data_IF_970817519552
#
_entry.id   IF_970817519552
#
_cell.length_a   1.000
_cell.length_b   1.000
_cell.length_c   1.000
_cell.angle_alpha   90.00
_cell.angle_beta   90.00
_cell.angle_gamma   90.00
#
_symmetry.space_group_name_H-M   'P 1'
#
loop_
_entity.id
_entity.type
_entity.pdbx_description
1 polymer ?
#
# COMPACT_ATOMS: atom_id res chain seq x y z
N UNK A 1 2.70 -14.70 26.15
CA UNK A 1 3.86 -15.01 25.90
C UNK A 1 4.54 -14.31 24.27
N UNK A 2 5.59 -13.51 24.76
CA UNK A 2 5.48 -12.33 23.35
C UNK A 2 5.81 -13.91 22.67
N UNK A 3 5.21 -13.08 21.49
CA UNK A 3 5.18 -13.94 20.00
C UNK A 3 6.68 -13.36 19.63
N UNK A 4 7.86 -14.34 19.22
CA UNK A 4 8.93 -13.67 18.59
C UNK A 4 8.85 -13.22 17.33
N UNK A 5 9.34 -11.86 17.22
CA UNK A 5 9.56 -11.31 16.14
C UNK A 5 10.51 -11.63 15.13
N UNK A 6 9.91 -11.64 13.59
CA UNK A 6 10.87 -11.77 12.74
C UNK A 6 12.41 -11.03 12.84
N UNK A 7 12.40 -10.02 13.46
CA UNK A 7 13.23 -9.61 13.60
C UNK A 7 14.31 -10.58 14.55
N UNK A 8 13.55 -11.13 15.95
CA UNK A 8 14.57 -11.74 16.77
C UNK A 8 15.03 -13.58 16.27
N UNK A 9 14.30 -13.57 15.62
CA UNK A 9 14.46 -15.29 14.85
C UNK A 9 16.03 -14.44 13.66
N UNK A 10 15.80 -13.79 12.46
CA UNK A 10 17.16 -13.07 11.69
C UNK A 10 18.12 -13.24 12.82
N UNK A 11 18.34 -12.15 13.74
CA UNK A 11 19.08 -12.05 14.89
C UNK A 11 19.75 -13.11 15.42
N UNK A 12 18.75 -14.28 15.74
CA UNK A 12 19.79 -15.26 16.29
C UNK A 12 20.27 -16.50 15.28
N UNK A 13 19.76 -16.03 14.23
CA UNK A 13 20.21 -16.94 12.96
C UNK A 13 21.48 -16.56 12.70
N UNK A 14 21.78 -15.00 12.35
CA UNK A 14 22.96 -14.04 12.18
C UNK A 14 24.42 -14.61 12.75
N UNK A 15 23.86 -14.16 14.87
CA UNK A 15 24.54 -14.40 15.84
C UNK A 15 25.31 -15.98 15.49
N UNK A 16 24.28 -16.74 15.28
CA UNK A 16 25.28 -18.08 15.24
C UNK A 16 25.87 -18.10 14.41
N UNK A 17 25.75 -17.96 13.15
CA UNK A 17 26.49 -17.95 11.66
C UNK A 17 27.52 -17.61 11.98
N UNK A 18 27.64 -15.93 12.55
CA UNK A 18 28.73 -14.97 12.17
C UNK A 18 29.46 -15.88 13.87
N UNK A 19 28.90 -15.97 14.98
CA UNK A 19 29.92 -16.45 15.89
C UNK A 19 30.69 -17.61 15.52
N UNK A 20 30.12 -18.75 14.73
CA UNK A 20 30.60 -19.84 14.21
C UNK A 20 31.61 -19.93 13.31
N UNK A 21 31.57 -18.80 12.22
CA UNK A 21 32.05 -18.41 11.10
C UNK A 21 33.79 -17.80 11.27
N UNK A 22 33.04 -16.99 12.21
CA UNK A 22 34.28 -16.33 13.09
C UNK A 22 35.26 -17.11 13.63
N UNK A 23 34.58 -17.95 14.55
CA UNK A 23 35.50 -18.99 14.62
C UNK A 23 36.79 -19.94 13.65
N UNK A 24 36.14 -20.12 13.05
CA UNK A 24 36.41 -20.86 11.79
C UNK A 24 37.32 -20.19 11.52
N UNK A 25 36.97 -18.95 10.79
CA UNK A 25 37.87 -18.18 9.87
C UNK A 25 38.97 -17.73 10.69
N UNK A 26 39.28 -17.26 12.37
CA UNK A 26 40.45 -17.44 12.94
C UNK A 26 41.26 -18.48 12.90
N UNK A 27 40.56 -19.72 12.98
CA UNK A 27 41.37 -21.12 13.21
C UNK A 27 42.21 -21.34 11.73
N UNK A 28 41.39 -21.35 10.73
CA UNK A 28 41.70 -21.32 8.91
C UNK A 28 43.19 -20.16 8.94
N UNK A 29 42.78 -19.43 9.19
CA UNK A 29 43.83 -18.04 8.92
C UNK A 29 45.04 -17.97 9.50
N UNK A 30 45.04 -18.43 11.23
CA UNK A 30 45.76 -18.19 12.48
C UNK A 30 46.83 -19.36 11.66
N UNK A 31 45.92 -20.93 11.49
CA UNK A 31 46.99 -22.01 11.38
C UNK A 31 47.32 -21.66 9.55
N UNK A 32 46.95 -21.14 8.65
CA UNK A 32 47.67 -20.53 7.43
C UNK A 32 48.51 -19.61 7.78
N UNK A 33 48.72 -18.50 8.58
CA UNK A 33 49.78 -17.58 8.92
C UNK A 33 50.55 -18.08 9.23
N UNK A 34 50.33 -19.16 10.72
CA UNK A 34 51.48 -20.03 11.30
C UNK A 34 52.40 -21.33 10.19
N UNK A 35 51.85 -21.70 9.44
CA UNK A 35 52.19 -22.77 8.00
C UNK A 35 53.57 -21.55 7.72
N UNK A 36 52.54 -20.20 6.80
CA UNK A 36 53.27 -19.31 6.21
C UNK A 36 54.80 -19.00 6.63
N UNK A 37 54.53 -18.65 8.23
CA UNK A 37 56.15 -18.13 8.81
C UNK A 37 56.65 -19.34 9.05
N UNK A 38 56.38 -20.80 9.59
CA UNK A 38 56.91 -21.41 10.04
C UNK A 38 57.53 -22.24 8.90
N UNK A 39 57.24 -22.18 7.59
CA UNK A 39 57.81 -22.90 6.20
C UNK A 39 58.09 -22.28 5.49
N UNK A 40 58.30 -20.62 5.97
CA UNK A 40 58.90 -19.43 4.84
C UNK A 40 60.40 -20.06 4.76
N UNK A 41 60.50 -19.92 3.19
CA UNK A 41 62.13 -19.80 2.81
C UNK A 41 62.93 -19.18 3.65
N UNK A 42 63.91 -19.43 4.17
CA UNK A 42 64.96 -18.32 5.44
C UNK A 42 66.02 -18.67 4.39
N UNK A 43 66.70 -19.39 3.48
CA UNK A 43 68.00 -19.33 2.10
C UNK A 43 68.89 -20.41 2.73
N UNK A 44 68.44 -21.31 3.78
CA UNK A 44 69.08 -22.39 4.09
C UNK A 44 68.06 -23.25 3.73
N UNK A 45 68.54 -24.08 2.79
CA UNK A 45 68.02 -24.68 1.62
C UNK A 45 68.79 -26.19 2.37
N UNK A 46 67.74 -26.76 3.45
CA UNK A 46 68.08 -28.12 3.58
C UNK A 46 67.82 -29.29 1.75
N UNK A 47 69.06 -29.96 1.71
CA UNK A 47 68.57 -30.83 0.63
C UNK A 47 67.92 -32.24 1.71
N UNK A 48 66.78 -31.68 1.90
CA UNK A 48 65.93 -32.61 2.44
C UNK A 48 64.96 -33.50 1.45
N UNK A 49 65.54 -35.05 1.17
CA UNK A 49 64.89 -35.72 -0.01
C UNK A 49 63.24 -36.19 0.00
N UNK A 50 62.63 -35.13 0.72
CA UNK A 50 61.03 -35.18 0.78
C UNK A 50 60.20 -33.81 -0.56
N UNK A 51 61.38 -32.99 -1.13
CA UNK A 51 61.18 -31.95 -1.72
C UNK A 51 60.42 -33.01 -2.94
N UNK A 52 59.05 -32.60 -3.36
CA UNK A 52 58.52 -33.10 -4.71
C UNK A 52 59.08 -32.48 -5.75
N UNK A 53 59.63 -33.43 -6.15
CA UNK A 53 60.26 -33.14 -7.52
C UNK A 53 59.44 -33.59 -9.09
N UNK A 54 59.42 -32.58 -9.89
CA UNK A 54 58.96 -32.44 -11.14
C UNK A 54 58.85 -33.80 -11.40
N UNK A 55 57.11 -34.31 -12.14
CA UNK A 55 57.25 -35.91 -12.66
C UNK A 55 57.29 -36.70 -11.71
N UNK A 56 57.36 -36.63 -10.55
CA UNK A 56 56.88 -37.51 -9.25
C UNK A 56 55.69 -37.62 -9.16
N UNK A 57 55.16 -38.95 -8.99
CA UNK A 57 53.53 -38.87 -7.81
C UNK A 57 54.03 -39.03 -6.22
N UNK A 58 53.36 -38.13 -5.86
CA UNK A 58 53.98 -38.24 -4.53
C UNK A 58 53.74 -39.90 -3.76
N UNK A 59 53.66 -40.57 -2.93
CA UNK A 59 53.64 -41.79 -2.73
C UNK A 59 53.28 -41.58 -1.52
N UNK A 60 53.06 -40.64 -0.34
CA UNK A 60 53.04 -40.59 0.92
C UNK A 60 51.30 -40.86 1.10
N UNK A 61 50.59 -42.04 0.97
CA UNK A 61 49.18 -42.00 1.36
C UNK A 61 48.68 -42.91 2.02
N UNK A 62 48.72 -41.92 3.31
CA UNK A 62 48.56 -41.80 5.40
C UNK A 62 47.40 -40.89 5.24
N UNK A 63 47.73 -39.59 4.81
CA UNK A 63 46.55 -38.74 4.97
C UNK A 63 45.16 -38.51 4.72
N UNK A 64 44.73 -40.03 4.15
CA UNK A 64 43.01 -40.07 4.18
C UNK A 64 42.36 -40.08 5.18
N UNK A 65 42.20 -40.76 6.33
CA UNK A 65 41.59 -41.04 7.29
C UNK A 65 41.25 -39.51 8.28
N UNK A 66 42.19 -38.34 7.87
CA UNK A 66 42.29 -36.93 8.33
C UNK A 66 41.70 -36.14 7.58
N UNK A 67 41.86 -36.48 6.15
CA UNK A 67 41.01 -35.60 5.42
C UNK A 67 38.90 -36.71 5.69
N UNK A 68 38.77 -37.81 5.47
CA UNK A 68 37.71 -38.13 5.67
C UNK A 68 36.81 -37.73 6.91
N UNK A 69 37.89 -37.30 8.41
CA UNK A 69 37.77 -36.92 9.30
C UNK A 69 37.04 -35.34 9.17
N UNK A 70 37.67 -34.66 9.05
CA UNK A 70 37.70 -33.09 8.24
C UNK A 70 36.55 -33.03 7.71
N UNK A 71 36.38 -33.81 6.60
CA UNK A 71 35.10 -33.45 5.93
C UNK A 71 33.91 -33.95 6.09
N UNK A 72 34.05 -35.56 7.35
CA UNK A 72 32.37 -35.97 7.90
C UNK A 72 32.54 -35.02 8.96
N UNK A 73 33.37 -34.17 9.48
CA UNK A 73 33.26 -33.32 10.85
C UNK A 73 32.33 -32.14 10.09
N UNK A 74 32.61 -31.55 9.23
CA UNK A 74 32.48 -30.56 8.65
C UNK A 74 30.91 -30.81 8.05
N UNK A 75 30.88 -31.90 7.33
CA UNK A 75 29.52 -32.08 6.69
C UNK A 75 28.93 -32.22 8.16
N UNK A 76 28.62 -32.88 9.30
CA UNK A 76 27.87 -32.80 9.94
C UNK A 76 27.61 -31.51 10.58
N UNK A 77 28.50 -30.57 10.78
CA UNK A 77 28.20 -28.92 11.20
C UNK A 77 27.31 -28.48 10.56
N UNK A 78 27.74 -28.33 8.88
CA UNK A 78 26.74 -27.60 7.89
C UNK A 78 25.44 -28.44 7.81
N UNK A 79 25.13 -29.44 7.71
CA UNK A 79 24.03 -30.27 7.76
C UNK A 79 23.37 -29.90 9.41
N UNK A 80 23.68 -30.24 10.20
CA UNK A 80 22.77 -29.29 11.64
C UNK A 80 22.44 -27.77 11.27
N UNK A 81 23.00 -26.67 11.23
CA UNK A 81 22.71 -25.66 10.83
C UNK A 81 21.99 -25.32 9.44
N UNK A 82 21.89 -26.10 8.54
CA UNK A 82 20.78 -25.69 7.86
C UNK A 82 19.73 -26.14 7.89
N UNK A 83 19.13 -27.84 8.88
CA UNK A 83 18.42 -28.21 9.36
C UNK A 83 17.72 -27.15 10.77
N UNK A 84 18.47 -26.52 11.37
CA UNK A 84 18.02 -26.08 12.55
C UNK A 84 17.54 -24.62 11.60
N UNK A 85 18.75 -23.94 10.84
CA UNK A 85 18.34 -22.74 10.19
C UNK A 85 16.47 -22.93 8.97
N UNK A 86 16.66 -24.04 8.75
CA UNK A 86 15.59 -24.11 7.74
C UNK A 86 14.21 -24.15 8.90
N UNK A 87 14.22 -25.07 10.07
CA UNK A 87 13.48 -24.82 11.29
C UNK A 87 13.10 -23.81 11.88
N UNK A 88 13.87 -22.92 11.79
CA UNK A 88 13.78 -21.35 12.24
C UNK A 88 13.04 -20.30 10.86
N UNK A 89 13.29 -20.58 9.80
CA UNK A 89 12.95 -20.23 8.60
C UNK A 89 11.03 -20.68 8.25
N UNK A 90 11.05 -21.68 9.13
CA UNK A 90 8.95 -22.07 8.72
C UNK A 90 8.42 -21.57 9.47
N UNK A 91 8.71 -20.97 10.57
CA UNK A 91 8.42 -20.47 11.69
C UNK A 91 7.93 -19.24 11.27
N UNK A 92 8.59 -18.16 10.31
CA UNK A 92 8.74 -16.85 9.41
C UNK A 92 7.73 -17.08 8.76
N UNK A 93 7.99 -18.29 7.97
CA UNK A 93 6.89 -18.32 6.74
C UNK A 93 5.39 -18.57 7.45
N UNK A 94 5.27 -19.74 8.24
CA UNK A 94 4.06 -19.88 8.99
C UNK A 94 3.21 -18.80 9.67
N UNK A 95 4.39 -17.92 10.07
CA UNK A 95 3.97 -17.19 10.74
C UNK A 95 3.10 -16.94 12.27
N UNK A 96 2.63 -16.46 13.16
CA UNK A 96 1.94 -16.39 14.28
C UNK A 96 0.61 -17.54 14.17
N UNK A 97 0.49 -18.63 14.69
CA UNK A 97 -0.97 -19.57 14.81
C UNK A 97 -2.21 -18.99 14.84
N UNK A 98 -2.29 -17.78 14.53
CA UNK A 98 -3.83 -16.97 14.68
C UNK A 98 -3.93 -16.39 14.16
N UNK A 99 -5.04 -17.10 12.98
CA UNK A 99 -5.79 -16.02 12.36
C UNK A 99 -7.13 -16.09 13.20
N UNK A 100 -7.24 -15.17 14.30
CA UNK A 100 -8.57 -15.09 15.22
C UNK A 100 -8.06 -13.55 15.48
N UNK A 101 -9.16 -12.20 15.42
CA UNK A 101 -9.60 -11.87 16.07
C UNK A 101 -8.62 -10.62 16.41
N UNK A 102 -7.20 -10.58 16.47
CA UNK A 102 -6.02 -9.61 16.75
C UNK A 102 -5.40 -9.42 16.11
N UNK A 103 -5.36 -10.09 14.33
CA UNK A 103 -3.94 -9.40 13.47
C UNK A 103 -4.90 -8.76 12.71
N UNK A 104 -3.82 -7.42 12.11
CA UNK A 104 -4.06 -6.55 11.35
C UNK A 104 -4.11 -6.93 9.77
N UNK A 105 -5.30 -6.71 8.96
CA UNK A 105 -4.58 -7.30 7.50
C UNK A 105 -4.99 -5.78 6.82
N UNK A 106 -3.61 -6.30 5.69
CA UNK A 106 -3.53 -4.85 4.69
C UNK A 106 -3.08 -5.23 3.63
N UNK A 107 -4.06 -5.08 2.18
CA UNK A 107 -3.22 -5.34 1.08
C UNK A 107 -2.71 -4.06 0.35
N UNK A 108 -1.37 -4.57 -0.02
CA UNK A 108 -0.60 -3.95 -0.20
C UNK A 108 -0.22 -4.31 -1.66
N UNK A 109 -0.65 -2.73 -2.48
CA UNK A 109 -0.27 -2.68 -4.24
C UNK A 109 0.62 -1.55 -4.32
N UNK A 110 1.68 -2.56 -5.18
CA UNK A 110 3.10 -1.70 -5.64
C UNK A 110 2.82 -1.29 -7.37
N UNK A 111 3.33 -0.20 -7.47
CA UNK A 111 2.95 0.93 -8.96
C UNK A 111 4.47 1.55 -8.82
N UNK A 112 4.54 2.12 -10.22
CA UNK A 112 5.35 2.74 -10.40
C UNK A 112 5.79 4.56 -10.42
N UNK A 113 5.37 5.07 -9.20
CA UNK A 113 6.56 4.75 -8.03
C UNK A 113 6.22 4.85 -6.66
N UNK A 114 4.75 4.11 -6.37
CA UNK A 114 4.35 4.21 -5.00
C UNK A 114 3.74 3.03 -4.55
N UNK A 115 3.38 3.13 -3.60
CA UNK A 115 2.37 2.01 -2.84
C UNK A 115 1.43 2.69 -2.13
N UNK A 116 0.16 1.61 -2.25
CA UNK A 116 -1.20 1.81 -2.07
C UNK A 116 -1.80 0.79 -1.16
N UNK A 117 -2.07 1.00 0.40
CA UNK A 117 -2.40 0.84 1.11
C UNK A 117 -4.13 0.36 1.40
N UNK A 118 -4.77 -1.00 1.54
CA UNK A 118 -6.13 -0.87 1.65
C UNK A 118 -6.61 -1.79 3.12
N UNK A 119 -7.07 -1.84 3.95
CA UNK A 119 -7.23 -2.22 5.05
C UNK A 119 -8.77 -2.73 5.28
N UNK A 120 -9.18 -3.94 6.10
CA UNK A 120 -10.28 -5.10 6.24
C UNK A 120 -11.36 -4.23 6.24
N UNK A 121 -11.22 -2.60 6.99
CA UNK A 121 -12.47 -1.72 6.88
C UNK A 121 -12.54 -0.95 5.85
N UNK A 122 -11.99 -1.13 4.92
CA UNK A 122 -12.03 -0.43 3.39
C UNK A 122 -11.20 0.84 3.43
N UNK A 123 -10.55 1.45 4.67
CA UNK A 123 -9.20 2.41 4.17
C UNK A 123 -8.71 2.36 3.08
N UNK A 124 -8.53 2.90 2.67
CA UNK A 124 -7.14 3.39 1.65
C UNK A 124 -6.22 4.22 2.02
N UNK A 125 -5.10 3.91 2.34
CA UNK A 125 -4.16 5.00 1.98
C UNK A 125 -2.67 5.03 0.80
N UNK A 126 -2.28 6.24 0.24
CA UNK A 126 -1.32 6.62 -0.26
C UNK A 126 0.20 7.10 0.24
N UNK A 127 1.35 6.03 0.24
CA UNK A 127 2.06 6.28 0.72
C UNK A 127 2.79 6.27 2.10
N UNK A 128 1.95 6.25 3.20
CA UNK A 128 1.86 5.61 4.05
C UNK A 128 1.11 4.75 5.07
N UNK A 129 1.62 3.76 5.56
CA UNK A 129 1.06 2.65 6.29
C UNK A 129 1.15 2.77 8.03
N UNK A 130 -0.39 2.93 8.10
CA UNK A 130 -0.25 3.36 9.65
C UNK A 130 -0.62 2.25 10.22
N UNK A 131 0.28 1.64 11.48
CA UNK A 131 -0.50 0.47 12.09
C UNK A 131 -0.05 1.30 13.83
N UNK A 132 -1.10 -0.36 14.57
CA UNK A 132 -0.91 -0.30 16.28
C UNK A 132 0.09 -0.64 16.06
N UNK A 133 1.45 -0.65 17.04
CA UNK A 133 2.75 -1.34 18.31
C UNK A 133 2.29 -2.52 18.79
N UNK A 134 2.85 -3.46 18.43
CA UNK A 134 2.70 -4.91 19.37
C UNK A 134 1.76 -6.05 18.60
N UNK A 135 1.34 -5.50 17.62
CA UNK A 135 -0.08 -6.32 16.48
C UNK A 135 0.84 -6.90 16.20
N UNK A 136 0.45 -8.29 15.30
CA UNK A 136 0.37 -8.72 14.15
C UNK A 136 -0.09 -8.55 12.88
N UNK A 137 0.74 -7.66 12.03
CA UNK A 137 0.24 -7.18 10.54
C UNK A 137 0.57 -8.43 9.61
N UNK A 138 -0.17 -8.80 9.06
CA UNK A 138 -0.76 -9.70 8.25
C UNK A 138 -0.74 -8.70 6.71
N UNK A 139 0.01 -9.19 5.68
CA UNK A 139 0.36 -8.43 4.12
C UNK A 139 0.29 -9.18 3.02
N UNK A 140 -0.62 -8.63 1.94
CA UNK A 140 -1.24 -8.98 0.95
C UNK A 140 -0.73 -8.59 -0.22
N UNK A 141 0.35 -9.01 -0.82
CA UNK A 141 1.35 -8.08 -1.48
C UNK A 141 1.15 -8.71 -2.77
N UNK A 142 0.92 -6.89 -3.60
CA UNK A 142 0.49 -7.62 -5.24
C UNK A 142 0.65 -6.40 -5.88
N UNK A 143 0.69 -6.40 -7.10
CA UNK A 143 1.41 -5.20 -8.17
C UNK A 143 0.38 -4.71 -9.13
N UNK A 144 -0.09 -3.69 -9.88
CA UNK A 144 -0.77 -2.69 -10.64
C UNK A 144 0.30 -2.92 -11.92
N UNK A 145 1.49 -2.99 -12.52
CA UNK A 145 2.09 -2.82 -13.49
C UNK A 145 3.44 -3.70 -13.64
N UNK A 146 4.72 -3.48 -12.84
CA UNK A 146 5.53 -4.43 -13.04
C UNK A 146 6.15 -4.92 -11.77
N UNK A 147 7.26 -5.91 -12.05
CA UNK A 147 7.57 -6.48 -10.66
C UNK A 147 8.36 -5.55 -9.77
N UNK A 148 7.78 -5.46 -8.61
CA UNK A 148 8.31 -4.56 -7.42
C UNK A 148 8.63 -5.31 -6.62
N UNK A 149 9.15 -5.32 -5.31
CA UNK A 149 9.21 -5.63 -3.81
C UNK A 149 9.28 -5.46 -2.79
N UNK A 150 8.50 -5.34 -2.15
CA UNK A 150 7.65 -4.63 -0.71
C UNK A 150 8.78 -4.82 0.22
N UNK A 151 9.46 -4.36 0.82
CA UNK A 151 10.41 -4.27 2.12
C UNK A 151 10.65 -3.07 3.07
N UNK A 152 10.35 -3.86 4.41
CA UNK A 152 10.88 -2.97 5.41
C UNK A 152 12.16 -3.39 5.78
N UNK A 153 13.08 -2.83 5.93
CA UNK A 153 14.60 -3.06 6.23
C UNK A 153 14.86 -3.45 8.13
N UNK A 154 14.36 -2.25 8.37
CA UNK A 154 14.38 -2.86 10.18
C UNK A 154 13.53 -4.06 10.97
N UNK A 155 12.32 -4.05 9.61
CA UNK A 155 11.43 -5.19 10.72
C UNK A 155 11.89 -6.76 9.79
N UNK A 156 12.49 -6.19 9.15
CA UNK A 156 13.19 -7.91 8.35
C UNK A 156 12.09 -8.55 7.32
N UNK A 157 11.13 -7.22 6.77
CA UNK A 157 10.24 -7.61 6.14
C UNK A 157 10.78 -7.62 4.43
N UNK A 158 10.41 -8.71 3.77
CA UNK A 158 10.44 -8.84 2.08
C UNK A 158 9.16 -9.66 1.34
N UNK A 159 8.46 -9.52 0.90
CA UNK A 159 7.46 -10.03 -0.38
C UNK A 159 7.59 -9.39 -1.72
N UNK A 160 7.66 -10.54 -2.20
CA UNK A 160 7.87 -10.11 -4.04
C UNK A 160 6.14 -9.18 -4.56
N UNK A 161 6.06 -8.45 -5.19
CA UNK A 161 4.42 -7.46 -5.61
C UNK A 161 5.01 -7.81 -7.02
N UNK A 162 3.73 -8.82 -7.81
CA UNK A 162 4.17 -9.68 -9.06
C UNK A 162 2.90 -9.00 -9.62
N UNK A 163 2.63 -8.45 -10.95
CA UNK A 163 1.55 -8.42 -11.57
C UNK A 163 0.67 -9.61 -11.87
N UNK A 164 -0.63 -10.08 -10.79
CA UNK A 164 -1.35 -11.17 -11.57
C UNK A 164 -1.10 -12.14 -9.93
N UNK A 165 -0.12 -11.88 -9.05
CA UNK A 165 0.18 -13.02 -8.10
C UNK A 165 0.30 -11.87 -6.75
N UNK A 166 -0.44 -12.99 -5.08
CA UNK A 166 -0.66 -11.78 -4.71
C UNK A 166 0.76 -12.88 -3.51
N UNK A 167 1.43 -12.27 -2.71
CA UNK A 167 2.69 -12.70 -1.76
C UNK A 167 1.89 -12.81 -0.34
N UNK A 168 2.23 -13.58 0.24
CA UNK A 168 1.60 -13.24 1.64
C UNK A 168 2.89 -13.21 2.52
N UNK A 169 2.97 -11.92 3.56
CA UNK A 169 4.08 -11.88 4.41
C UNK A 169 3.52 -11.33 5.84
N UNK A 170 3.88 -11.22 6.85
CA UNK A 170 3.57 -10.76 7.74
C UNK A 170 4.33 -9.99 9.17
N UNK A 171 4.42 -9.33 9.63
CA UNK A 171 4.92 -8.43 11.05
C UNK A 171 4.64 -8.11 11.94
N UNK A 172 5.75 -7.66 12.85
CA UNK A 172 5.15 -7.36 14.13
C UNK A 172 6.15 -6.12 14.72
N UNK A 173 5.70 -4.80 15.06
CA UNK A 173 6.44 -3.88 15.17
C UNK A 173 6.12 -3.36 16.78
N UNK A 174 7.70 -3.60 17.88
CA UNK A 174 7.50 -3.55 19.02
C UNK A 174 7.61 -1.81 19.21
N UNK A 175 8.03 -1.45 18.66
CA UNK A 175 8.90 0.07 18.69
C UNK A 175 7.76 1.22 18.21
N UNK A 176 7.14 2.29 18.89
CA UNK A 176 6.35 3.12 18.30
C UNK A 176 7.19 4.41 17.18
N UNK A 177 7.21 4.85 15.93
CA UNK A 177 7.29 5.78 15.55
C UNK A 177 7.38 5.13 13.74
N UNK A 178 8.64 5.79 13.05
CA UNK A 178 8.68 5.83 11.55
C UNK A 178 9.00 4.80 11.26
N UNK A 179 9.07 3.93 10.46
CA UNK A 179 9.96 3.12 9.56
C UNK A 179 9.62 3.35 8.47
N UNK A 180 10.58 2.87 7.44
CA UNK A 180 11.04 3.10 5.82
C UNK A 180 10.40 1.85 5.29
N UNK A 181 9.47 1.77 3.96
CA UNK A 181 8.86 1.06 3.27
C UNK A 181 10.00 1.51 1.78
N UNK A 182 10.51 0.79 1.03
CA UNK A 182 11.54 0.33 0.22
C UNK A 182 11.17 -0.41 -0.87
N UNK A 183 11.40 -0.45 -2.41
CA UNK A 183 11.13 -1.29 -3.13
C UNK A 183 12.42 -1.65 -3.18
N UNK A 184 12.47 -3.54 -3.54
CA UNK A 184 14.20 -3.72 -3.59
C UNK A 184 13.87 -4.60 -5.02
N UNK A 185 13.09 -4.40 -6.10
CA UNK A 185 13.12 -4.99 -6.84
C UNK A 185 13.28 -4.02 -8.08
N UNK A 186 14.26 -3.86 -9.28
CA UNK A 186 14.41 -2.88 -10.31
C UNK A 186 13.44 -2.60 -10.99
N UNK A 187 12.35 -1.80 -10.32
CA UNK A 187 11.15 -1.52 -11.30
C UNK A 187 11.17 -0.20 -12.48
N UNK A 188 11.98 0.31 -11.99
CA UNK A 188 12.25 1.33 -13.41
C UNK A 188 13.11 2.90 -12.83
N UNK A 189 13.21 3.63 -13.52
CA UNK A 189 13.44 4.80 -13.75
C UNK A 189 13.62 5.52 -12.20
N UNK A 190 12.38 5.48 -11.65
CA UNK A 190 12.36 6.14 -10.02
C UNK A 190 12.20 5.06 -9.08
N UNK A 191 12.82 3.92 -9.27
CA UNK A 191 13.15 2.81 -8.35
C UNK A 191 13.68 3.40 -7.11
N UNK A 192 14.86 3.89 -7.12
CA UNK A 192 15.52 4.24 -5.98
C UNK A 192 14.88 5.58 -5.01
N UNK A 193 13.65 6.21 -5.48
CA UNK A 193 13.20 6.93 -4.67
C UNK A 193 11.31 5.97 -4.70
N UNK A 194 11.45 4.81 -5.01
CA UNK A 194 9.58 3.95 -4.75
C UNK A 194 9.66 4.06 -3.34
N UNK A 195 9.85 4.66 -2.13
CA UNK A 195 9.69 4.63 -0.86
C UNK A 195 8.47 4.73 -0.60
N UNK A 196 7.74 4.42 0.85
CA UNK A 196 6.53 4.56 1.99
C UNK A 196 6.93 4.70 3.19
N UNK A 197 6.47 5.76 3.79
CA UNK A 197 6.04 5.53 5.15
C UNK A 197 5.57 4.28 6.42
N UNK A 198 5.51 3.59 7.10
CA UNK A 198 4.86 3.31 7.91
C UNK A 198 5.16 3.83 9.44
N UNK A 199 4.28 4.43 10.24
CA UNK A 199 3.74 4.92 11.12
C UNK A 199 3.24 4.03 11.88
N UNK A 200 4.25 3.48 13.47
CA UNK A 200 3.45 2.46 14.24
C UNK A 200 2.81 3.56 15.44
N UNK A 201 1.87 3.35 15.74
CA UNK A 201 0.97 4.07 16.69
C UNK A 201 0.69 3.13 17.29
N UNK A 202 1.00 3.85 18.99
CA UNK A 202 -0.60 3.02 20.06
C UNK A 202 -1.28 2.48 19.60
N UNK A 203 -2.01 1.29 19.91
CA UNK A 203 -3.51 1.03 19.97
C UNK A 203 -4.25 1.69 20.18
N UNK A 204 -4.47 2.61 20.92
CA UNK A 204 -5.23 3.91 21.21
C UNK A 204 -5.35 4.47 20.88
N UNK A 205 -4.15 5.44 19.85
CA UNK A 205 -4.09 6.31 18.95
C UNK A 205 -3.87 5.58 17.26
N UNK A 206 -4.08 4.67 16.88
CA UNK A 206 -4.33 3.79 15.90
C UNK A 206 -5.86 3.91 15.84
N UNK A 207 -6.57 3.61 17.12
CA UNK A 207 -7.75 3.75 16.81
C UNK A 207 -8.92 4.87 16.62
N UNK A 208 -7.77 5.92 17.05
CA UNK A 208 -8.37 6.97 16.76
C UNK A 208 -8.11 7.59 15.67
N UNK A 209 -6.78 7.03 14.80
CA UNK A 209 -6.92 7.40 13.23
C UNK A 209 -8.17 6.98 12.47
N UNK A 210 -8.42 5.25 13.18
CA UNK A 210 -9.36 5.40 12.05
C UNK A 210 -10.14 6.11 12.23
N UNK A 211 -10.90 6.53 13.53
CA UNK A 211 -12.40 7.00 13.34
C UNK A 211 -12.18 8.48 12.49
N UNK A 212 -11.03 8.87 12.90
CA UNK A 212 -10.01 10.21 11.45
C UNK A 212 -10.82 10.01 10.25
N UNK A 213 -10.49 8.91 10.23
CA UNK A 213 -10.36 8.21 8.34
C UNK A 213 -12.05 7.63 7.51
N UNK A 214 -12.71 7.49 9.04
CA UNK A 214 -13.81 7.36 9.07
C UNK A 214 -14.89 8.18 8.97
N UNK A 215 -14.74 8.93 8.38
CA UNK A 215 -15.50 10.51 8.77
C UNK A 215 -15.75 11.29 7.57
N UNK A 216 -17.17 11.60 7.31
CA UNK A 216 -17.91 11.70 6.06
C UNK A 216 -18.38 13.41 5.95
N UNK A 217 -17.79 14.41 5.58
CA UNK A 217 -18.93 15.79 5.77
C UNK A 217 -19.78 15.91 4.40
N UNK A 218 -21.15 15.93 4.88
CA UNK A 218 -22.02 15.97 3.58
C UNK A 218 -22.66 17.75 3.58
N UNK A 219 -22.77 18.80 2.67
CA UNK A 219 -22.62 20.05 2.78
C UNK A 219 -23.99 19.80 2.04
N UNK A 220 -25.03 20.44 1.87
CA UNK A 220 -26.40 20.81 1.04
C UNK A 220 -26.24 22.74 0.58
N UNK A 221 -26.36 22.29 -0.79
CA UNK A 221 -26.44 24.00 -1.38
C UNK A 221 -27.80 23.95 -2.41
N UNK A 222 -28.35 24.82 -2.99
CA UNK A 222 -28.74 25.34 -3.90
C UNK A 222 -28.36 25.81 -5.14
N UNK A 223 -28.73 25.88 -6.07
CA UNK A 223 -28.05 26.53 -7.66
C UNK A 223 -27.26 27.60 -7.07
N UNK A 224 -27.73 28.92 -6.33
CA UNK A 224 -27.30 29.67 -6.00
C UNK A 224 -25.81 29.85 -5.14
N UNK A 225 -25.45 28.52 -4.92
CA UNK A 225 -24.75 28.20 -3.74
C UNK A 225 -24.32 28.85 -2.64
N UNK A 226 -26.17 28.81 -2.11
CA UNK A 226 -26.27 29.23 -0.54
C UNK A 226 -27.05 27.72 -0.23
N UNK A 227 -27.01 27.85 1.51
CA UNK A 227 -26.54 26.81 2.07
C UNK A 227 -28.36 26.42 2.58
N UNK A 228 -28.87 25.10 2.19
CA UNK A 228 -30.34 24.67 2.56
C UNK A 228 -29.88 24.64 4.19
N UNK A 229 -30.67 24.51 4.70
CA UNK A 229 -31.00 24.26 6.18
C UNK A 229 -32.25 23.46 6.40
N UNK A 230 -32.82 23.47 5.89
CA UNK A 230 -34.82 22.86 6.57
C UNK A 230 -34.91 22.15 5.01
N UNK A 231 -36.03 21.40 5.51
CA UNK A 231 -36.73 20.86 4.40
C UNK A 231 -36.28 19.56 3.70
N UNK A 232 -35.21 18.90 4.48
CA UNK A 232 -34.84 17.29 3.88
C UNK A 232 -34.89 16.37 5.05
N UNK A 233 -34.48 15.26 4.56
CA UNK A 233 -33.60 13.91 5.14
C UNK A 233 -32.69 13.42 4.50
N UNK A 234 -31.78 13.03 5.15
CA UNK A 234 -30.72 12.23 4.72
C UNK A 234 -30.59 10.81 4.88
N UNK A 235 -30.62 10.02 4.05
CA UNK A 235 -30.32 8.44 4.40
C UNK A 235 -28.94 8.10 3.15
N UNK A 236 -28.32 7.02 4.04
CA UNK A 236 -26.99 6.63 3.74
C UNK A 236 -26.62 5.07 4.13
N UNK A 237 -26.74 4.25 3.43
CA UNK A 237 -26.58 3.35 3.34
C UNK A 237 -25.26 2.01 2.71
N UNK A 238 -24.86 1.70 3.57
CA UNK A 238 -23.72 1.06 2.70
C UNK A 238 -24.05 -0.32 1.42
N UNK A 239 -23.34 -0.29 0.68
CA UNK A 239 -24.02 -0.76 -0.78
C UNK A 239 -24.01 -2.55 -0.68
N UNK A 240 -23.22 -3.10 0.74
CA UNK A 240 -22.80 -4.58 0.76
C UNK A 240 -23.14 -4.39 2.41
N UNK A 241 -24.45 -3.62 2.67
CA UNK A 241 -25.07 -3.85 4.38
C UNK A 241 -25.46 -5.08 4.71
N UNK A 242 -26.27 -5.74 3.99
CA UNK A 242 -26.58 -7.18 3.87
C UNK A 242 -25.19 -8.49 4.54
N UNK A 243 -24.06 -7.66 4.00
CA UNK A 243 -23.12 -8.90 4.20
C UNK A 243 -22.35 -8.58 5.75
N UNK A 244 -22.95 -7.47 6.23
CA UNK A 244 -21.97 -7.19 8.02
C UNK A 244 -22.69 -7.51 8.66
N UNK A 245 -22.43 -8.15 10.24
CA UNK A 245 -23.32 -8.25 11.67
C UNK A 245 -24.11 -6.87 11.75
N UNK A 246 -23.52 -6.03 11.74
CA UNK A 246 -24.07 -4.84 11.73
C UNK A 246 -24.71 -3.89 10.86
N UNK A 247 -25.76 -2.95 11.63
CA UNK A 247 -26.58 -1.94 10.23
C UNK A 247 -25.43 -0.77 9.69
N UNK A 248 -25.32 -0.71 8.48
CA UNK A 248 -24.38 -0.11 8.09
C UNK A 248 -25.33 0.88 7.67
N UNK A 249 -26.62 1.32 8.16
CA UNK A 249 -27.43 2.55 7.33
C UNK A 249 -27.58 3.56 8.61
N UNK A 250 -27.85 5.01 8.02
CA UNK A 250 -27.68 6.05 9.08
C UNK A 250 -29.13 7.48 8.39
N UNK A 251 -29.80 7.78 9.02
CA UNK A 251 -30.71 8.47 8.72
C UNK A 251 -30.63 9.81 9.79
N UNK A 252 -30.49 11.09 8.68
CA UNK A 252 -30.37 12.27 9.91
C UNK A 252 -31.54 13.34 9.12
N UNK A 253 -32.06 13.81 9.66
CA UNK A 253 -33.26 14.94 9.60
C UNK A 253 -32.42 16.38 9.44
N UNK A 254 -33.26 17.14 9.03
CA UNK A 254 -32.42 18.57 8.52
C UNK A 254 -31.91 19.35 9.98
N UNK A 255 -32.66 19.00 11.08
CA UNK A 255 -32.63 19.66 12.22
C UNK A 255 -31.11 19.18 13.01
N UNK A 256 -30.39 17.85 12.71
CA UNK A 256 -29.06 17.18 12.60
C UNK A 256 -28.22 18.00 11.95
N UNK A 257 -28.42 19.30 10.55
CA UNK A 257 -27.82 19.91 9.99
C UNK A 257 -27.04 21.07 10.44
N UNK A 258 -25.75 20.81 11.11
CA UNK A 258 -25.08 22.76 11.71
C UNK A 258 -25.05 23.54 10.22
N UNK A 259 -26.05 24.51 9.83
CA UNK A 259 -25.81 25.49 8.86
C UNK A 259 -25.30 24.77 7.58
N UNK A 260 -26.70 23.71 7.20
CA UNK A 260 -26.69 22.78 5.80
C UNK A 260 -25.60 22.03 5.94
N UNK A 261 -24.28 21.43 6.80
CA UNK A 261 -23.61 20.79 6.74
C UNK A 261 -23.77 19.92 7.85
N UNK A 262 -24.28 18.84 7.70
CA UNK A 262 -23.69 17.43 8.57
C UNK A 262 -21.85 16.87 8.47
N UNK A 263 -21.62 16.26 9.96
CA UNK A 263 -20.23 16.05 10.42
C UNK A 263 -21.03 14.32 10.27
N UNK A 264 -20.74 13.33 9.65
CA UNK A 264 -21.30 11.97 9.52
C UNK A 264 -19.47 11.22 10.29
N UNK A 265 -19.66 11.21 12.06
CA UNK A 265 -19.01 10.47 12.20
C UNK A 265 -19.49 8.60 12.87
N UNK A 266 -18.58 8.03 13.38
CA UNK A 266 -18.73 6.68 13.81
C UNK A 266 -18.88 5.85 12.84
N UNK A 267 -18.40 6.20 11.39
CA UNK A 267 -18.72 4.68 10.58
C UNK A 267 -17.70 3.94 10.39
N UNK A 268 -18.47 2.57 10.65
CA UNK A 268 -17.21 1.58 11.26
C UNK A 268 -16.49 0.81 9.65
N UNK A 269 -17.18 1.08 8.54
CA UNK A 269 -16.72 0.84 6.95
C UNK A 269 -16.43 1.57 5.75
N UNK A 270 -15.38 1.24 5.42
CA UNK A 270 -15.36 2.59 3.88
C UNK A 270 -15.69 1.84 3.57
N UNK A 271 -15.79 2.45 2.05
CA UNK A 271 -16.40 1.41 0.59
C UNK A 271 -17.69 2.42 0.08
N UNK A 272 -18.53 1.58 -0.81
CA UNK A 272 -19.53 2.33 -1.64
C UNK A 272 -20.86 2.29 -0.67
N UNK A 273 -21.20 3.78 -0.74
CA UNK A 273 -22.10 4.05 0.33
C UNK A 273 -23.66 4.57 -0.89
N UNK A 274 -24.48 4.15 -1.27
CA UNK A 274 -25.82 4.62 -1.31
C UNK A 274 -26.19 5.63 -0.72
N UNK A 275 -25.97 7.03 -1.36
CA UNK A 275 -26.65 8.73 -0.72
C UNK A 275 -28.40 8.68 -0.77
N UNK A 276 -28.93 9.02 -0.46
CA UNK A 276 -30.33 9.33 -0.83
C UNK A 276 -30.98 10.61 -0.05
N UNK A 277 -30.92 11.44 -0.93
CA UNK A 277 -31.45 12.79 -0.29
C UNK A 277 -32.83 13.57 -0.44
N UNK A 278 -33.57 13.55 0.69
CA UNK A 278 -35.13 13.34 0.01
C UNK A 278 -35.81 14.65 0.85
N UNK A 279 -36.38 15.47 -0.32
CA UNK A 279 -37.23 16.83 0.10
C UNK A 279 -38.42 15.89 1.44
N UNK A 280 -38.63 16.50 1.96
CA UNK A 280 -39.73 16.55 3.07
C UNK A 280 -41.04 17.24 3.17
N UNK A 281 -40.69 18.50 1.75
CA UNK A 281 -41.59 19.54 1.93
C UNK A 281 -42.18 19.42 0.39
N UNK A 282 -41.75 18.46 -0.67
CA UNK A 282 -41.72 18.78 -2.06
C UNK A 282 -41.01 19.60 -2.61
N UNK A 283 -39.87 20.37 -1.48
CA UNK A 283 -39.56 21.53 -2.16
C UNK A 283 -38.80 21.33 -3.43
N UNK A 284 -37.74 20.29 -3.40
CA UNK A 284 -36.27 19.60 -5.17
C UNK A 284 -36.93 18.45 -4.93
N UNK A 285 -36.05 18.07 -6.10
CA UNK A 285 -36.21 16.57 -6.84
C UNK A 285 -35.34 15.50 -5.65
N UNK A 286 -35.57 14.33 -5.15
CA UNK A 286 -34.56 13.68 -4.57
C UNK A 286 -33.40 13.49 -5.70
N UNK A 287 -32.27 13.53 -4.50
CA UNK A 287 -30.73 13.10 -5.20
C UNK A 287 -30.60 11.51 -4.27
N UNK A 288 -30.19 10.84 -5.93
CA UNK A 288 -29.69 9.41 -5.52
C UNK A 288 -28.52 9.60 -6.41
N UNK A 289 -27.16 9.22 -5.25
CA UNK A 289 -25.68 9.46 -5.61
C UNK A 289 -25.30 7.22 -4.95
N UNK A 290 -24.22 7.50 -5.22
CA UNK A 290 -23.25 6.26 -5.30
C UNK A 290 -21.79 7.03 -4.64
N UNK A 291 -21.40 7.01 -3.05
CA UNK A 291 -20.21 7.45 -2.70
C UNK A 291 -19.39 6.88 -2.56
N UNK A 292 -17.96 6.99 -3.33
CA UNK A 292 -17.59 5.54 -2.54
C UNK A 292 -16.38 6.46 -1.75
N UNK A 293 -16.10 5.88 -0.17
CA UNK A 293 -15.99 6.38 0.72
C UNK A 293 -14.66 5.58 1.52
N UNK A 294 -13.04 5.72 0.82
CA UNK A 294 -12.23 5.02 1.43
C UNK A 294 -11.07 5.86 2.54
N UNK A 295 -11.60 7.16 2.98
CA UNK A 295 -11.07 7.88 3.87
C UNK A 295 -11.59 9.65 3.98
N UNK A 296 -11.17 10.36 4.53
CA UNK A 296 -12.12 11.62 5.05
C UNK A 296 -12.71 12.05 4.03
N UNK A 297 -14.18 12.27 3.61
CA UNK A 297 -14.15 13.13 2.52
C UNK A 297 -15.25 13.82 2.87
N UNK A 298 -15.36 15.30 1.80
CA UNK A 298 -16.38 16.85 2.06
C UNK A 298 -17.01 16.59 0.60
N UNK A 299 -17.91 16.25 0.91
CA UNK A 299 -18.95 15.89 -0.38
C UNK A 299 -19.93 17.26 -0.50
N UNK A 300 -20.13 18.29 -1.58
CA UNK A 300 -21.44 18.99 -2.09
C UNK A 300 -22.74 18.77 -2.66
N UNK A 301 -23.39 18.91 -2.50
CA UNK A 301 -24.71 18.47 -3.13
C UNK A 301 -25.80 19.83 -3.10
N UNK A 302 -25.83 19.78 -4.88
CA UNK A 302 -27.08 20.96 -5.35
C UNK A 302 -28.08 20.37 -5.67
N UNK A 303 -29.21 21.13 -4.80
CA UNK A 303 -30.37 20.97 -4.67
C UNK A 303 -31.25 21.65 -6.02
N UNK A 304 -31.67 21.66 -7.17
CA UNK A 304 -32.40 21.94 -7.75
C UNK A 304 -34.04 22.50 -7.12
N UNK A 305 -34.46 23.58 -6.68
CA UNK A 305 -35.16 23.99 -6.00
C UNK A 305 -36.84 24.02 -7.21
N UNK A 306 -37.64 23.31 -6.99
CA UNK A 306 -38.89 22.99 -7.76
C UNK A 306 -39.18 24.77 -8.04
N UNK A 307 -39.55 25.16 -9.67
CA UNK A 307 -39.97 26.50 -9.57
C UNK A 307 -41.00 26.57 -9.22
N UNK A 308 -41.01 28.13 -7.65
CA UNK A 308 -42.38 28.36 -7.42
C UNK A 308 -43.15 28.60 -8.99
N UNK A 309 -44.38 27.64 -9.15
CA UNK A 309 -45.60 28.33 -9.82
C UNK A 309 -45.77 29.68 -9.67
N UNK A 310 -44.74 30.48 -10.64
CA UNK A 310 -45.03 32.53 -10.07
C UNK A 310 -46.36 32.01 -11.16
N UNK A 311 -47.36 32.16 -10.40
CA UNK A 311 -49.10 32.28 -11.04
C UNK A 311 -49.05 33.50 -10.76
N UNK A 312 -48.65 34.52 -11.57
CA UNK A 312 -48.25 35.75 -11.90
C UNK A 312 -49.73 35.68 -12.95
N UNK A 313 -51.10 36.39 -12.36
CA UNK A 313 -52.05 36.71 -12.79
C UNK A 313 -51.81 37.93 -13.14
N UNK A 314 -51.67 38.11 -14.58
CA UNK A 314 -51.51 39.03 -15.64
C UNK A 314 -52.83 38.62 -16.34
N UNK A 315 -53.83 39.89 -15.65
CA UNK A 315 -55.01 39.86 -16.15
C UNK A 315 -54.83 41.70 -16.83
N UNK A 316 -54.95 42.04 -18.25
CA UNK A 316 -55.10 43.22 -19.09
C UNK A 316 -54.44 44.20 -18.83
N UNK A 317 -53.73 44.27 -20.71
CA UNK A 317 -54.09 45.21 -21.17
C UNK A 317 -53.96 45.06 -22.67
N UNK A 318 -55.41 44.89 -23.49
CA UNK A 318 -55.19 44.91 -25.28
C UNK A 318 -55.03 46.38 -25.78
N UNK A 319 -53.61 46.57 -26.48
CA UNK A 319 -54.24 47.43 -26.89
C UNK A 319 -53.77 47.05 -28.66
N UNK A 320 -54.60 47.27 -29.45
CA UNK A 320 -53.97 46.89 -31.16
C UNK A 320 -53.32 48.54 -31.85
N UNK A 321 -52.34 47.59 -32.90
CA UNK A 321 -52.19 48.84 -33.78
C UNK A 321 -51.65 47.44 -35.26
N UNK A 322 -52.49 47.69 -36.33
CA UNK A 322 -51.72 47.56 -37.46
C UNK A 322 -50.92 47.41 -38.44
N UNK A 323 -50.65 46.81 -39.54
CA UNK A 323 -50.17 47.26 -40.81
C UNK A 323 -49.17 47.22 -41.59
N UNK A 324 -49.19 46.47 -42.44
CA UNK A 324 -47.76 46.98 -43.91
C UNK A 324 -46.47 46.25 -44.06
N UNK A 325 -46.55 45.19 -45.20
CA UNK A 325 -45.30 44.80 -45.73
C UNK A 325 -45.13 46.15 -46.80
N UNK A 326 -43.75 45.98 -47.03
CA UNK A 326 -43.73 46.34 -48.38
C UNK A 326 -42.09 45.81 -48.87
N UNK A 327 -41.85 45.29 -50.51
CA UNK A 327 -40.69 44.59 -50.27
C UNK A 327 -40.05 45.45 -50.98
N UNK A 328 -38.26 44.74 -51.88
CA UNK A 328 -37.12 45.16 -52.88
C UNK A 328 -36.20 45.65 -51.64
N UNK A 329 -34.83 45.13 -52.68
CA UNK A 329 -34.36 45.18 -53.72
C UNK A 329 -32.77 44.69 -53.49
N UNK A 330 -32.70 43.95 -54.48
CA UNK A 330 -31.72 43.63 -55.25
C UNK A 330 -30.33 44.04 -55.26
N UNK A 331 -29.48 42.97 -55.13
CA UNK A 331 -27.79 43.22 -55.12
C UNK A 331 -26.68 41.80 -55.32
N UNK A 332 -26.59 41.93 -56.45
CA UNK A 332 -25.99 40.66 -57.60
C UNK A 332 -23.91 40.93 -57.46
N UNK A 333 -23.33 39.71 -57.12
CA UNK A 333 -22.22 39.95 -57.04
C UNK A 333 -21.14 38.88 -56.94
N UNK A 334 -20.92 37.95 -57.86
CA UNK A 334 -20.14 37.22 -58.47
C UNK A 334 -19.01 36.61 -57.78
N UNK A 335 -18.78 35.35 -58.18
CA UNK A 335 -17.56 34.28 -57.54
C UNK A 335 -16.47 35.25 -58.14
N UNK A 336 -15.57 34.81 -57.01
CA UNK A 336 -13.65 34.23 -57.69
C UNK A 336 -13.14 33.34 -56.80
N UNK A 337 -12.98 32.36 -57.79
CA UNK A 337 -12.42 31.33 -57.09
C UNK A 337 -10.24 31.65 -56.99
N UNK A 338 -10.29 31.24 -55.72
CA UNK A 338 -8.55 31.64 -55.91
C UNK A 338 -7.99 29.98 -55.02
N UNK A 339 -7.36 28.71 -55.58
CA UNK A 339 -6.83 28.19 -55.12
C UNK A 339 -5.48 28.34 -54.33
N UNK A 340 -4.71 28.17 -53.61
CA UNK A 340 -3.47 27.69 -53.51
C UNK A 340 -3.01 26.59 -52.24
N UNK A 341 -3.01 25.90 -52.76
CA UNK A 341 -1.11 24.64 -52.17
C UNK A 341 -0.26 25.20 -51.29
N UNK A 342 -0.16 23.90 -50.86
CA UNK A 342 1.48 23.65 -49.79
C UNK A 342 1.40 24.10 -48.79
N UNK A 343 1.65 22.64 -47.66
CA UNK A 343 2.67 21.90 -47.72
C UNK A 343 3.03 22.42 -45.99
N UNK A 344 3.59 21.66 -44.73
CA UNK A 344 4.34 20.27 -44.99
C UNK A 344 5.42 20.11 -43.28
N UNK A 345 5.65 18.95 -43.05
CA UNK A 345 6.70 18.80 -41.64
C UNK A 345 6.76 19.61 -40.99
N UNK A 346 6.58 18.90 -39.61
CA UNK A 346 7.27 17.65 -38.66
C UNK A 346 6.72 17.41 -37.34
#
# INVERSE_FOLDING_TARGET
MQVQTRVDIFEEIFLVFLGLGTLVGVVVIAYTLYNAYKYRDNGDSKADEDLPTLGELPTGGQGGKKLFLSFGLSAIIVISLVVWSYGMLLVVEDGPDTPDEETLEVEVEGWAFGWDFEYENGIETGGELVIPADTPIWTEVTSRDVWHSFGISDLRVKADAIPGETDETWFVAEEDGDYLIECFELCGFGHSGMTADVDVRSEEEFEQWVDEQLTMEITLEDEAEERVTDGFELELVHEENDQFEEDLSFTYADDEFENGSITIGEIEQGGPYELTITSTDDEFETIEETVDFTGPTDETYTVELGAEDDETDDEDEEEEADDEADETNDGDGEETDDETEEGGDE
#
